data_IF_595026584117
#
_entry.id   IF_595026584117
#
_cell.length_a   1.000
_cell.length_b   1.000
_cell.length_c   1.000
_cell.angle_alpha   90.00
_cell.angle_beta   90.00
_cell.angle_gamma   90.00
#
_symmetry.space_group_name_H-M   'P 1'
#
loop_
_entity.id
_entity.type
_entity.pdbx_description
1 polymer ?
#
# COMPACT_ATOMS: atom_id res chain seq x y z
N UNK A 1 -4.98 27.76 -5.48
CA UNK A 1 -4.28 26.29 -4.59
C UNK A 1 -5.26 25.28 -4.81
N UNK A 2 -5.35 23.97 -4.57
CA UNK A 2 -6.78 22.99 -4.61
C UNK A 2 -5.96 22.45 -3.24
N UNK A 3 -7.01 21.41 -2.37
CA UNK A 3 -7.09 20.46 -1.27
C UNK A 3 -7.96 19.56 -1.65
N UNK A 4 -6.93 18.23 -1.47
CA UNK A 4 -7.39 17.07 -2.00
C UNK A 4 -7.84 16.63 -0.26
N UNK A 5 -8.89 15.52 0.28
CA UNK A 5 -9.33 15.07 1.25
C UNK A 5 -9.72 13.66 1.68
N UNK A 6 -9.41 12.58 2.11
CA UNK A 6 -10.22 11.53 2.22
C UNK A 6 -11.26 11.42 3.43
N UNK A 7 -12.44 11.31 2.91
CA UNK A 7 -13.98 11.62 3.99
C UNK A 7 -13.61 11.35 5.13
N UNK A 8 -12.37 10.56 5.59
CA UNK A 8 -11.66 9.34 6.92
C UNK A 8 -10.60 10.21 7.46
N UNK A 9 -10.64 11.38 6.77
CA UNK A 9 -9.45 12.25 7.03
C UNK A 9 -9.50 13.74 8.08
N UNK A 10 -9.04 13.72 9.34
CA UNK A 10 -9.34 15.11 10.07
C UNK A 10 -7.88 15.69 9.92
N UNK A 11 -8.06 16.91 9.70
CA UNK A 11 -6.84 18.14 9.54
C UNK A 11 -6.48 18.51 10.69
N UNK A 12 -5.61 19.41 11.20
CA UNK A 12 -5.25 19.99 12.29
C UNK A 12 -5.28 21.75 11.82
N UNK A 13 -5.58 22.06 12.58
CA UNK A 13 -6.39 24.02 12.30
C UNK A 13 -5.66 24.63 11.56
N UNK A 14 -4.24 24.44 11.38
CA UNK A 14 -2.91 25.29 10.54
C UNK A 14 -2.46 24.44 9.08
N UNK A 15 -3.28 23.17 9.02
CA UNK A 15 -2.68 22.50 7.77
C UNK A 15 -2.70 23.42 6.74
N UNK A 16 -3.92 24.02 6.25
CA UNK A 16 -3.95 24.93 5.34
C UNK A 16 -2.81 26.03 5.15
N UNK A 17 -2.72 26.70 6.25
CA UNK A 17 -1.80 27.91 6.42
C UNK A 17 -0.42 27.02 6.49
N UNK A 18 0.35 25.89 7.02
CA UNK A 18 1.27 25.37 6.58
C UNK A 18 1.74 24.97 5.24
N UNK A 19 0.69 24.15 5.00
CA UNK A 19 1.26 23.73 2.92
C UNK A 19 0.98 24.88 2.15
N UNK A 20 0.07 25.83 2.60
CA UNK A 20 0.54 27.67 1.32
C UNK A 20 1.30 27.85 1.32
N UNK A 21 1.97 28.51 2.77
CA UNK A 21 3.37 28.85 2.77
C UNK A 21 4.39 27.87 2.44
N UNK A 22 4.88 26.58 2.07
CA UNK A 22 5.37 25.97 1.86
C UNK A 22 5.09 25.96 0.07
N UNK A 23 4.20 26.08 -0.67
CA UNK A 23 3.77 26.04 -1.95
C UNK A 23 3.82 27.60 -2.35
N UNK A 24 3.77 28.76 -1.45
CA UNK A 24 3.84 29.99 -1.71
C UNK A 24 5.74 30.42 -1.60
N UNK A 25 5.91 29.93 -1.04
CA UNK A 25 7.91 29.97 -0.96
C UNK A 25 8.18 30.35 -2.18
N UNK A 26 9.18 31.62 -2.33
CA UNK A 26 10.03 31.68 -3.95
C UNK A 26 10.71 30.98 -4.36
N UNK A 27 11.43 29.95 -4.05
CA UNK A 27 12.16 29.31 -4.01
C UNK A 27 11.71 27.54 -4.29
N UNK A 28 9.78 26.98 -4.42
CA UNK A 28 9.84 26.48 -4.11
C UNK A 28 8.26 27.22 -5.44
N UNK A 29 8.43 27.43 -6.18
CA UNK A 29 7.58 27.48 -7.17
C UNK A 29 7.44 26.37 -8.41
N UNK A 30 8.22 25.48 -8.11
CA UNK A 30 8.42 23.89 -8.91
C UNK A 30 7.90 23.52 -8.61
N UNK A 31 7.53 23.26 -7.05
CA UNK A 31 6.48 22.33 -6.14
C UNK A 31 5.18 22.22 -6.75
N UNK A 32 4.29 21.35 -7.60
CA UNK A 32 3.06 21.20 -7.83
C UNK A 32 2.70 20.33 -6.38
N UNK A 33 2.85 19.69 -6.27
CA UNK A 33 1.90 18.89 -4.68
C UNK A 33 3.04 19.01 -3.44
N UNK A 34 2.64 19.61 -2.25
CA UNK A 34 2.72 19.86 -0.75
C UNK A 34 1.83 18.95 0.14
N UNK A 35 2.33 17.69 1.09
CA UNK A 35 1.45 16.73 1.61
C UNK A 35 2.23 17.00 2.61
N UNK A 36 1.32 16.21 3.77
CA UNK A 36 1.73 15.81 4.91
C UNK A 36 2.18 14.25 5.10
N UNK A 37 2.25 13.83 6.32
CA UNK A 37 2.42 12.33 6.14
C UNK A 37 1.19 11.47 6.23
N UNK A 38 0.55 10.78 5.73
CA UNK A 38 -0.64 10.13 5.91
C UNK A 38 -0.45 9.03 7.44
N UNK A 39 -0.96 9.58 8.27
CA UNK A 39 -0.42 8.89 9.73
C UNK A 39 -2.50 8.87 10.11
N UNK A 40 -2.01 7.46 10.82
CA UNK A 40 -2.74 6.91 11.56
C UNK A 40 -3.32 7.58 13.18
N UNK A 41 -4.38 7.39 13.74
CA UNK A 41 -5.02 7.79 15.00
C UNK A 41 -4.77 7.20 16.06
N UNK A 42 -3.78 7.65 16.91
CA UNK A 42 -3.34 6.53 17.93
C UNK A 42 -4.29 6.12 18.96
N UNK A 43 -3.83 5.11 19.38
CA UNK A 43 -4.46 4.56 20.38
C UNK A 43 -5.69 3.61 20.94
N UNK A 44 -5.39 3.21 19.31
CA UNK A 44 -7.03 2.07 19.24
C UNK A 44 -6.54 1.01 20.33
N UNK A 45 -7.65 0.60 20.97
CA UNK A 45 -7.41 -0.90 21.77
C UNK A 45 -8.06 -2.09 20.75
N UNK A 46 -8.17 -2.00 19.73
CA UNK A 46 -8.11 -2.98 18.54
C UNK A 46 -6.34 -3.20 18.31
N UNK A 47 -6.02 -4.16 18.68
CA UNK A 47 -4.52 -4.69 18.03
C UNK A 47 -4.31 -4.33 16.85
N UNK A 48 -5.15 -5.32 15.96
CA UNK A 48 -4.62 -5.26 14.30
C UNK A 48 -4.85 -3.53 14.18
N UNK A 49 -5.48 -2.82 13.92
CA UNK A 49 -6.12 -2.08 13.72
C UNK A 49 -4.79 -0.58 14.20
N UNK A 50 -4.12 -0.55 15.92
CA UNK A 50 -3.01 -0.52 15.75
C UNK A 50 -2.29 -1.06 15.30
N UNK A 51 -1.86 -2.01 14.66
CA UNK A 51 -0.71 -2.65 14.23
C UNK A 51 -0.60 -1.93 12.41
N UNK A 52 -1.68 -2.31 12.15
CA UNK A 52 -2.16 -1.21 10.24
C UNK A 52 -1.36 -0.27 10.65
N UNK A 53 -2.04 0.91 11.73
CA UNK A 53 -1.42 2.07 11.85
C UNK A 53 -0.04 2.39 11.91
N UNK A 54 0.61 1.29 12.84
CA UNK A 54 2.05 1.49 12.75
C UNK A 54 2.84 1.09 11.50
N UNK A 55 2.25 0.48 10.77
CA UNK A 55 2.84 -0.17 9.48
C UNK A 55 2.72 0.97 8.55
N UNK A 56 1.54 1.76 8.81
CA UNK A 56 1.52 3.09 8.47
C UNK A 56 2.28 4.23 8.57
N UNK A 57 2.47 5.14 9.99
CA UNK A 57 3.23 5.76 10.48
C UNK A 57 4.62 5.44 10.36
N UNK A 58 5.43 4.26 10.17
CA UNK A 58 6.97 4.20 9.85
C UNK A 58 6.53 4.46 8.26
N UNK A 59 5.76 5.02 7.73
CA UNK A 59 6.32 5.43 6.31
C UNK A 59 6.57 7.27 6.50
N UNK A 60 6.14 7.78 7.57
CA UNK A 60 6.26 8.90 7.24
C UNK A 60 7.91 8.92 7.73
N UNK A 61 8.80 8.52 8.37
CA UNK A 61 10.19 8.30 8.30
C UNK A 61 10.88 8.02 6.67
N UNK A 62 10.40 7.42 5.83
CA UNK A 62 10.69 6.47 4.41
C UNK A 62 10.46 8.15 3.73
N UNK A 63 9.46 8.72 4.09
CA UNK A 63 8.74 9.47 2.85
C UNK A 63 9.86 11.19 3.00
N UNK A 64 9.82 11.31 4.36
CA UNK A 64 10.94 12.16 4.71
C UNK A 64 12.87 11.99 3.82
N UNK A 65 12.54 10.62 3.62
CA UNK A 65 13.72 10.25 3.11
C UNK A 65 14.00 10.59 1.68
N UNK A 66 12.42 10.10 1.26
CA UNK A 66 12.43 10.32 -0.57
C UNK A 66 12.50 11.82 -0.86
N UNK A 67 11.91 12.70 0.09
CA UNK A 67 11.71 14.32 0.20
C UNK A 67 13.34 15.10 -0.02
N UNK A 68 14.15 14.23 0.85
CA UNK A 68 15.60 14.86 1.06
C UNK A 68 16.35 14.14 -0.24
N UNK A 69 15.71 13.31 -1.74
CA UNK A 69 16.71 12.87 -2.33
C UNK A 69 15.71 13.23 -3.59
N UNK A 70 15.09 14.09 -3.17
CA UNK A 70 13.70 14.64 -4.60
C UNK A 70 12.69 13.37 -5.28
N UNK A 71 12.65 11.92 -4.52
CA UNK A 71 12.08 11.03 -4.65
C UNK A 71 10.49 11.18 -4.18
N UNK A 72 10.06 12.36 -4.10
CA UNK A 72 8.87 12.30 -3.35
C UNK A 72 7.45 11.54 -4.12
N UNK A 73 7.01 10.80 -3.92
CA UNK A 73 5.20 10.55 -4.15
C UNK A 73 4.12 11.28 -3.76
N UNK A 74 3.57 11.84 -4.65
CA UNK A 74 1.54 12.02 -4.05
C UNK A 74 1.30 10.69 -3.34
N UNK A 75 1.02 10.15 -2.38
CA UNK A 75 0.29 9.10 -1.87
C UNK A 75 -1.27 9.93 -0.81
N UNK A 76 -2.55 9.59 -1.12
CA UNK A 76 -3.38 9.50 -0.58
C UNK A 76 -3.74 10.93 -0.75
N UNK A 77 -5.10 11.48 -0.27
CA UNK A 77 -5.48 12.25 -0.38
C UNK A 77 -5.83 13.48 0.05
N UNK A 78 -4.12 13.47 1.05
CA UNK A 78 -4.46 14.61 2.27
C UNK A 78 -3.22 15.51 1.61
N UNK A 79 -3.19 16.79 0.25
CA UNK A 79 -2.34 16.77 0.08
C UNK A 79 -2.94 18.38 -0.75
N UNK A 80 -2.15 20.01 -0.85
CA UNK A 80 -2.31 20.54 -1.04
C UNK A 80 -1.81 20.74 -2.85
N UNK A 81 -2.20 21.23 -3.57
CA UNK A 81 -2.31 21.29 -5.03
C UNK A 81 -1.99 22.46 -5.60
N UNK A 82 -0.73 22.74 -6.43
CA UNK A 82 -0.62 23.89 -7.32
C UNK A 82 -2.20 23.87 -8.53
N UNK A 83 -3.30 24.48 -8.91
CA UNK A 83 -4.19 24.22 -9.83
C UNK A 83 -2.75 24.51 -11.23
N UNK A 84 -2.38 25.61 -11.33
CA UNK A 84 -1.91 25.10 -12.29
C UNK A 84 -0.81 23.75 -12.94
N UNK A 85 -0.65 23.36 -11.63
CA UNK A 85 0.12 21.97 -12.57
C UNK A 85 -0.59 20.90 -12.91
N UNK A 86 -2.03 21.04 -12.44
CA UNK A 86 -3.26 20.31 -13.20
C UNK A 86 -3.36 20.62 -14.40
N UNK A 87 -3.18 22.09 -14.63
CA UNK A 87 -3.74 22.24 -15.95
C UNK A 87 -2.47 21.61 -17.16
N UNK A 88 -1.22 21.73 -16.42
CA UNK A 88 -0.34 21.48 -17.37
C UNK A 88 0.06 19.88 -17.53
N UNK A 89 -0.94 19.08 -16.79
CA UNK A 89 -1.42 17.55 -16.63
C UNK A 89 -2.48 17.65 -17.27
N UNK A 90 -3.37 17.92 -17.96
CA UNK A 90 -4.59 18.00 -18.49
C UNK A 90 -5.05 17.34 -19.46
N UNK A 91 -5.84 16.49 -19.63
CA UNK A 91 -5.90 15.30 -20.86
C UNK A 91 -7.47 15.80 -21.02
N UNK A 92 -7.73 15.56 -22.40
CA UNK A 92 -9.29 15.79 -22.73
C UNK A 92 -9.52 14.24 -23.42
N UNK A 93 -10.58 13.62 -22.90
CA UNK A 93 -11.65 13.30 -23.36
C UNK A 93 -12.96 12.95 -23.88
N UNK A 94 -13.40 12.43 -25.01
CA UNK A 94 -14.87 12.78 -25.40
C UNK A 94 -15.21 11.25 -25.02
N UNK A 95 -16.49 11.78 -24.41
CA UNK A 95 -17.60 10.69 -23.61
C UNK A 95 -18.84 11.36 -23.77
N UNK A 96 -19.62 10.19 -24.71
CA UNK A 96 -20.82 10.60 -25.33
C UNK A 96 -21.06 11.71 -25.58
N UNK A 97 -20.57 12.37 -26.94
CA UNK A 97 -20.46 13.71 -27.09
C UNK A 97 -20.32 15.34 -26.22
N UNK A 98 -19.86 14.90 -25.27
CA UNK A 98 -19.21 15.66 -24.18
C UNK A 98 -17.75 15.47 -24.49
N UNK A 99 -17.19 17.03 -23.93
CA UNK A 99 -15.71 16.59 -23.77
C UNK A 99 -15.16 16.94 -22.29
N UNK A 100 -14.66 16.41 -21.95
CA UNK A 100 -14.40 15.90 -20.14
C UNK A 100 -12.96 16.61 -20.32
N UNK A 101 -12.59 16.85 -19.21
CA UNK A 101 -11.32 16.98 -18.77
C UNK A 101 -10.53 16.28 -18.02
N UNK A 102 -9.86 15.55 -18.02
CA UNK A 102 -9.32 14.89 -16.77
C UNK A 102 -7.56 14.94 -16.46
N UNK A 103 -7.78 15.42 -14.97
CA UNK A 103 -6.87 16.08 -14.40
C UNK A 103 -6.04 14.85 -13.77
N UNK A 104 -6.34 13.64 -13.37
CA UNK A 104 -5.92 12.96 -12.38
C UNK A 104 -6.13 11.67 -13.45
N UNK A 105 -5.09 10.48 -13.79
CA UNK A 105 -5.79 9.82 -14.51
C UNK A 105 -5.81 8.54 -13.69
N UNK A 106 -6.65 7.68 -13.93
CA UNK A 106 -7.43 6.53 -13.51
C UNK A 106 -7.39 4.87 -14.09
N UNK A 107 -5.65 4.76 -14.53
CA UNK A 107 -5.62 3.78 -15.41
C UNK A 107 -4.92 2.77 -14.38
N UNK A 108 -4.67 3.20 -12.88
CA UNK A 108 -4.14 2.62 -11.76
C UNK A 108 -5.41 2.94 -10.69
N UNK A 109 -5.63 2.18 -9.80
CA UNK A 109 -5.97 2.29 -8.64
C UNK A 109 -5.29 3.30 -7.56
N UNK A 110 -4.20 3.91 -7.86
CA UNK A 110 -3.34 4.42 -7.20
C UNK A 110 -2.65 5.51 -7.96
N UNK A 111 -3.83 6.31 -8.43
CA UNK A 111 -3.59 7.70 -9.06
C UNK A 111 -2.96 8.37 -8.81
N UNK A 112 -2.90 9.24 -7.47
CA UNK A 112 -2.05 9.62 -7.00
C UNK A 112 -0.60 9.36 -7.25
N UNK A 113 -0.30 8.15 -7.04
CA UNK A 113 1.03 8.35 -6.88
C UNK A 113 1.42 8.08 -8.42
N UNK A 114 0.22 7.91 -9.87
CA UNK A 114 0.45 7.57 -11.09
C UNK A 114 1.02 9.30 -11.78
N UNK A 115 0.48 10.11 -10.89
CA UNK A 115 0.09 11.15 -11.47
C UNK A 115 1.47 12.21 -10.87
N UNK A 116 2.28 11.49 -9.63
CA UNK A 116 3.24 12.48 -9.38
C UNK A 116 4.46 11.97 -10.82
N UNK A 117 3.93 11.06 -11.20
CA UNK A 117 5.21 10.84 -12.34
C UNK A 117 4.79 11.88 -13.84
N UNK A 118 3.51 12.44 -14.44
CA UNK A 118 2.75 12.90 -14.85
C UNK A 118 3.13 14.50 -14.84
N UNK A 119 3.35 14.74 -13.32
CA UNK A 119 3.64 16.19 -12.55
C UNK A 119 5.67 16.38 -13.17
N UNK A 120 6.34 15.26 -13.29
CA UNK A 120 7.42 15.33 -12.94
C UNK A 120 8.02 15.63 -15.07
N UNK A 121 7.41 14.63 -15.78
CA UNK A 121 7.34 14.85 -17.15
C UNK A 121 7.27 16.21 -17.72
N UNK A 122 6.39 16.77 -16.72
CA UNK A 122 6.14 18.30 -17.17
C UNK A 122 6.83 19.52 -16.26
N UNK A 123 8.45 18.72 -15.33
CA UNK A 123 9.32 19.16 -14.46
C UNK A 123 8.66 20.03 -12.93
N UNK A 124 7.59 19.27 -12.54
CA UNK A 124 6.87 19.39 -11.66
C UNK A 124 7.57 19.05 -10.02
N UNK A 125 7.79 19.25 -9.15
CA UNK A 125 8.36 18.50 -8.37
C UNK A 125 7.32 18.64 -6.86
N UNK A 126 7.37 17.65 -6.11
CA UNK A 126 6.81 17.08 -5.13
C UNK A 126 7.53 17.27 -3.62
N UNK A 127 6.61 17.70 -3.10
CA UNK A 127 6.79 17.64 -1.62
C UNK A 127 6.17 17.07 -0.19
N UNK A 128 7.07 16.59 0.88
CA UNK A 128 6.50 16.11 2.15
C UNK A 128 6.64 17.06 3.29
N UNK A 129 6.01 17.37 3.81
CA UNK A 129 5.95 18.32 5.09
C UNK A 129 5.86 17.55 5.97
N UNK A 130 7.05 17.69 6.77
CA UNK A 130 7.31 16.81 7.98
C UNK A 130 6.46 17.02 9.22
N UNK A 131 5.88 17.77 9.42
CA UNK A 131 4.84 17.45 10.50
C UNK A 131 3.64 16.72 10.14
N UNK A 132 3.00 16.27 11.10
CA UNK A 132 1.79 15.32 11.24
C UNK A 132 0.50 16.00 11.17
N UNK A 133 0.16 16.67 9.90
CA UNK A 133 -1.21 18.35 9.93
C UNK A 133 -2.44 16.78 9.57
N UNK A 134 -2.49 15.93 9.66
CA UNK A 134 -4.00 15.22 8.91
C UNK A 134 -3.87 13.56 9.32
N UNK A 135 -4.64 13.32 10.25
CA UNK A 135 -4.77 11.66 10.39
C UNK A 135 -6.07 10.93 9.89
N UNK A 136 -6.32 9.94 9.76
CA UNK A 136 -7.33 9.47 8.77
C UNK A 136 -7.19 7.65 9.59
N UNK A 137 -8.75 7.15 9.40
CA UNK A 137 -9.23 6.20 9.78
C UNK A 137 -8.40 4.97 9.28
N UNK A 138 -7.73 3.64 10.64
CA UNK A 138 -7.24 2.70 9.88
C UNK A 138 -8.37 1.78 9.93
N UNK A 139 -7.77 0.76 8.83
CA UNK A 139 -9.40 -0.16 8.73
C UNK A 139 -9.47 -1.21 10.05
N UNK A 140 -10.73 -1.41 10.75
CA UNK A 140 -10.77 -1.89 11.82
C UNK A 140 -11.13 -3.45 11.74
N UNK A 141 -10.73 -4.25 10.70
CA UNK A 141 -10.85 -5.38 10.60
C UNK A 141 -9.97 -5.77 9.56
N UNK A 142 -9.55 -7.90 9.45
CA UNK A 142 -8.26 -7.80 8.29
C UNK A 142 -9.38 -8.03 7.01
N UNK A 143 -10.52 -8.06 6.85
CA UNK A 143 -11.17 -8.16 5.82
C UNK A 143 -10.81 -6.63 4.73
N UNK A 144 -11.06 -5.51 6.08
CA UNK A 144 -11.40 -4.25 5.07
C UNK A 144 -9.66 -4.16 5.31
N UNK A 145 -8.84 -4.25 5.91
CA UNK A 145 -7.44 -4.16 5.82
C UNK A 145 -6.75 -4.90 4.46
N UNK A 146 -7.70 -5.78 4.05
CA UNK A 146 -7.06 -6.78 2.86
C UNK A 146 -7.30 -6.03 1.19
N UNK A 147 -8.15 -5.46 1.69
CA UNK A 147 -9.20 -4.76 0.58
C UNK A 147 -7.97 -3.47 0.14
N UNK A 148 -7.74 -3.09 1.09
CA UNK A 148 -6.77 -1.91 1.52
C UNK A 148 -5.59 -1.76 0.66
N UNK A 149 -4.74 -3.18 0.90
CA UNK A 149 -3.59 -3.39 1.30
C UNK A 149 -3.43 -4.22 -0.35
N UNK A 150 -4.34 -4.79 -0.56
CA UNK A 150 -4.36 -5.30 -2.16
C UNK A 150 -4.24 -3.91 -2.92
N UNK A 151 -5.18 -3.24 -3.14
CA UNK A 151 -5.19 -1.87 -3.64
C UNK A 151 -3.82 -1.33 -4.09
N UNK A 152 -3.05 -1.02 -2.67
CA UNK A 152 -1.82 -0.31 -2.93
C UNK A 152 -0.83 -1.43 -3.47
N UNK A 153 -1.01 -2.21 -3.79
CA UNK A 153 0.14 -3.68 -4.45
C UNK A 153 -0.54 -3.68 -5.68
N UNK A 154 -1.64 -3.42 -6.16
CA UNK A 154 -2.04 -2.79 -7.44
C UNK A 154 -1.84 -1.75 -8.21
N UNK A 155 -0.66 -1.74 -8.09
CA UNK A 155 -0.23 -0.33 -9.29
C UNK A 155 1.34 -0.04 -9.17
N UNK A 156 2.17 -0.89 -8.57
CA UNK A 156 3.45 0.05 -8.39
C UNK A 156 4.31 -0.20 -10.07
N UNK A 157 3.88 -1.98 -10.11
CA UNK A 157 4.73 -2.33 -11.56
C UNK A 157 3.80 -2.05 -12.76
N UNK A 158 2.43 -1.45 -13.15
CA UNK A 158 1.91 -0.82 -13.55
C UNK A 158 2.27 0.71 -13.92
N UNK A 159 2.91 1.45 -12.95
CA UNK A 159 3.30 2.77 -12.76
C UNK A 159 5.45 2.92 -13.44
N UNK A 160 5.69 1.47 -13.17
CA UNK A 160 6.82 1.47 -13.28
C UNK A 160 7.56 1.99 -14.58
N UNK A 161 6.84 1.16 -15.88
CA UNK A 161 7.33 1.67 -17.27
C UNK A 161 6.80 3.30 -17.21
N UNK A 162 6.25 3.90 -16.76
CA UNK A 162 6.18 5.31 -16.95
C UNK A 162 7.07 5.93 -16.28
N UNK A 163 7.64 5.75 -15.67
CA UNK A 163 8.56 6.12 -14.62
C UNK A 163 10.18 6.05 -14.89
N UNK A 164 10.05 4.82 -15.38
CA UNK A 164 11.40 4.02 -16.11
C UNK A 164 11.55 5.42 -17.44
N UNK A 165 10.94 5.36 -18.45
CA UNK A 165 10.71 6.55 -19.40
C UNK A 165 11.13 7.69 -18.75
N UNK A 166 10.80 8.16 -17.68
CA UNK A 166 11.48 9.07 -17.59
C UNK A 166 13.09 9.38 -16.61
N UNK A 167 13.19 8.45 -16.04
CA UNK A 167 14.51 7.85 -15.68
C UNK A 167 15.52 7.59 -16.54
N UNK A 168 15.39 7.30 -17.98
CA UNK A 168 16.52 6.67 -18.70
C UNK A 168 16.41 8.10 -19.83
N UNK A 169 15.66 9.49 -19.72
CA UNK A 169 15.73 10.81 -20.24
C UNK A 169 17.26 11.27 -20.07
N UNK A 170 18.06 11.71 -20.89
CA UNK A 170 19.61 12.26 -20.33
C UNK A 170 19.25 14.08 -20.59
N UNK A 171 20.11 14.49 -19.67
CA UNK A 171 21.68 14.18 -19.52
C UNK A 171 21.06 13.18 -17.51
N UNK A 172 22.26 12.42 -17.47
CA UNK A 172 22.16 11.96 -16.47
C UNK A 172 23.39 12.36 -15.18
N UNK A 173 22.68 12.61 -14.10
CA UNK A 173 24.22 12.96 -13.01
C UNK A 173 23.44 12.16 -11.76
N UNK A 174 24.39 11.85 -10.37
CA UNK A 174 24.25 11.46 -9.67
C UNK A 174 23.52 11.38 -8.57
N UNK A 175 22.39 12.97 -8.77
CA UNK A 175 21.33 13.24 -7.81
C UNK A 175 19.83 12.73 -8.78
N UNK A 176 20.02 12.80 -10.35
CA UNK A 176 19.54 11.81 -11.27
C UNK A 176 19.08 10.40 -10.94
N UNK A 177 20.48 9.50 -10.23
CA UNK A 177 20.23 8.39 -10.09
C UNK A 177 19.53 8.08 -8.68
N UNK A 178 19.94 8.67 -7.85
CA UNK A 178 19.23 8.45 -6.35
C UNK A 178 18.03 8.65 -6.30
N UNK A 179 17.61 9.96 -6.91
CA UNK A 179 16.14 10.00 -7.58
C UNK A 179 15.91 8.73 -7.72
N UNK A 180 16.19 8.14 -9.09
CA UNK A 180 15.32 7.16 -9.54
C UNK A 180 15.54 5.98 -8.53
N UNK A 181 16.80 5.54 -8.01
CA UNK A 181 17.12 4.66 -7.10
C UNK A 181 15.56 4.36 -6.30
N UNK A 182 15.38 5.28 -5.59
CA UNK A 182 14.36 5.53 -4.15
C UNK A 182 13.33 5.63 -5.31
N UNK A 183 12.69 6.07 -6.23
CA UNK A 183 11.58 5.93 -6.66
C UNK A 183 11.25 4.72 -7.75
N UNK A 184 12.10 3.83 -8.07
CA UNK A 184 12.26 2.51 -8.49
C UNK A 184 11.83 1.67 -7.79
N UNK A 185 12.91 1.47 -6.19
CA UNK A 185 12.14 0.87 -5.13
C UNK A 185 10.93 1.06 -4.59
N UNK A 186 10.15 2.15 -4.63
CA UNK A 186 9.02 2.75 -4.12
C UNK A 186 8.23 2.25 -4.95
N UNK A 187 8.37 1.93 -6.19
CA UNK A 187 7.04 1.42 -6.94
C UNK A 187 7.38 -0.14 -6.97
N UNK A 188 8.71 -0.71 -6.84
CA UNK A 188 9.27 -2.20 -6.85
C UNK A 188 9.26 -3.06 -5.51
N UNK A 189 9.10 -2.64 -4.55
CA UNK A 189 9.99 -3.19 -3.43
C UNK A 189 8.64 -3.89 -2.94
N UNK A 190 7.43 -3.84 -3.14
CA UNK A 190 6.41 -4.79 -2.45
C UNK A 190 6.36 -5.55 -3.45
N UNK A 191 6.30 -5.97 -4.43
CA UNK A 191 6.39 -7.04 -5.30
C UNK A 191 7.74 -8.01 -5.39
N UNK A 192 8.92 -6.77 -5.34
CA UNK A 192 10.24 -8.29 -5.03
C UNK A 192 10.49 -8.45 -3.17
N UNK A 193 10.27 -8.17 -1.89
CA UNK A 193 9.70 -8.76 -0.93
C UNK A 193 9.17 -9.45 -0.88
N UNK A 194 7.47 -9.33 -1.25
CA UNK A 194 6.71 -10.65 -0.83
C UNK A 194 7.25 -11.56 -1.91
N UNK A 195 7.53 -11.80 -3.43
CA UNK A 195 8.33 -12.31 -4.07
C UNK A 195 9.23 -13.31 -3.47
N UNK A 196 10.33 -12.55 -3.13
CA UNK A 196 11.33 -13.09 -2.53
C UNK A 196 11.21 -13.69 -1.55
N UNK A 197 10.40 -13.60 -0.09
CA UNK A 197 9.98 -13.63 0.70
C UNK A 197 9.84 -15.29 0.49
N UNK A 198 8.42 -15.13 -0.45
CA UNK A 198 7.73 -16.61 -0.55
C UNK A 198 8.82 -17.45 -1.05
N UNK A 199 9.74 -17.34 -1.84
CA UNK A 199 11.18 -17.91 -2.50
C UNK A 199 12.18 -18.21 -1.33
N UNK A 200 12.64 -17.43 -0.43
CA UNK A 200 13.12 -17.85 0.42
C UNK A 200 12.42 -18.98 1.57
N UNK A 201 11.11 -18.88 1.87
CA UNK A 201 10.24 -20.01 2.84
C UNK A 201 10.19 -21.18 1.86
N UNK A 202 10.20 -21.16 0.83
CA UNK A 202 10.07 -21.95 -0.28
C UNK A 202 11.36 -22.44 -0.26
N UNK A 203 12.52 -22.24 -0.65
CA UNK A 203 13.74 -22.78 -1.13
C UNK A 203 14.86 -23.20 -0.16
N UNK A 204 15.52 -24.57 -0.28
CA UNK A 204 16.39 -24.79 0.47
C UNK A 204 17.55 -23.77 0.16
N UNK A 205 17.86 -22.82 1.28
CA UNK A 205 19.18 -22.31 0.97
C UNK A 205 20.37 -22.80 1.76
N UNK A 206 21.60 -23.06 1.46
CA UNK A 206 22.51 -23.76 1.24
C UNK A 206 23.32 -23.86 2.39
N UNK A 207 24.10 -24.88 3.46
CA UNK A 207 23.97 -25.35 4.63
C UNK A 207 25.60 -24.21 5.11
N UNK A 208 26.10 -23.18 4.08
CA UNK A 208 27.16 -22.84 3.69
C UNK A 208 26.93 -21.58 4.95
N UNK A 209 28.07 -21.08 5.35
CA UNK A 209 28.44 -19.96 6.28
C UNK A 209 27.41 -18.79 5.87
N UNK A 210 27.17 -18.50 3.98
CA UNK A 210 26.14 -17.40 4.10
C UNK A 210 24.88 -17.22 4.63
N UNK A 211 24.32 -18.55 4.94
CA UNK A 211 22.49 -18.63 5.38
C UNK A 211 23.21 -17.81 6.71
N UNK A 212 24.20 -17.59 7.73
CA UNK A 212 24.73 -17.51 9.18
C UNK A 212 24.45 -15.96 8.67
N UNK A 213 25.18 -15.29 7.71
CA UNK A 213 25.17 -14.06 7.72
C UNK A 213 23.77 -13.63 7.28
N UNK A 214 22.98 -14.12 6.28
CA UNK A 214 21.37 -13.75 6.22
C UNK A 214 21.10 -13.10 7.38
N UNK A 215 20.95 -14.29 8.52
CA UNK A 215 20.54 -14.22 9.64
C UNK A 215 21.02 -12.94 10.43
N UNK A 216 22.40 -12.61 10.65
CA UNK A 216 22.60 -11.85 11.51
C UNK A 216 22.75 -10.57 10.94
N UNK A 217 22.87 -10.42 9.50
CA UNK A 217 22.39 -9.07 8.86
C UNK A 217 21.49 -8.76 8.32
N UNK A 218 20.51 -9.15 9.57
CA UNK A 218 18.72 -8.81 9.32
C UNK A 218 18.67 -7.96 10.96
N UNK A 219 19.50 -8.03 11.78
CA UNK A 219 19.20 -7.97 13.17
C UNK A 219 19.50 -6.93 12.95
N UNK A 220 20.54 -5.51 12.83
CA UNK A 220 20.77 -4.17 12.53
C UNK A 220 19.44 -3.44 11.85
N UNK A 221 18.64 -4.61 11.25
CA UNK A 221 17.39 -3.71 10.27
C UNK A 221 16.12 -4.01 11.63
N UNK A 222 16.48 -4.80 12.15
CA UNK A 222 15.20 -5.14 12.94
C UNK A 222 15.25 -4.73 14.01
N UNK A 223 16.34 -3.97 14.48
CA UNK A 223 16.76 -3.09 15.65
C UNK A 223 16.48 -1.43 15.34
N UNK A 224 17.12 -1.09 14.25
CA UNK A 224 16.60 0.27 13.47
C UNK A 224 14.78 0.40 12.96
N UNK A 225 14.37 -0.64 12.81
CA UNK A 225 12.99 -0.70 12.98
C UNK A 225 12.20 -0.36 14.02
N UNK A 226 12.64 -1.32 15.12
CA UNK A 226 12.06 -1.38 16.40
C UNK A 226 12.18 0.35 17.44
N UNK A 227 13.39 0.41 17.09
CA UNK A 227 13.78 2.23 17.00
C UNK A 227 12.71 2.91 16.28
N UNK A 228 12.76 2.89 15.23
CA UNK A 228 11.76 3.89 15.05
C UNK A 228 10.50 3.85 14.79
N UNK A 229 9.80 2.74 15.47
CA UNK A 229 8.70 2.47 16.03
C UNK A 229 8.66 2.99 17.44
N UNK A 230 9.39 3.55 18.21
CA UNK A 230 9.48 3.84 19.76
C UNK A 230 9.56 5.43 18.96
N UNK A 231 10.10 5.81 18.31
CA UNK A 231 10.43 6.97 17.92
C UNK A 231 9.03 7.58 17.94
N UNK A 232 8.51 6.83 17.21
CA UNK A 232 6.93 7.63 16.44
C UNK A 232 5.75 6.70 17.26
N UNK A 233 5.90 6.36 18.71
CA UNK A 233 4.95 6.10 19.71
C UNK A 233 4.45 4.79 20.15
N UNK A 234 5.11 3.91 19.33
CA UNK A 234 5.12 2.28 19.41
C UNK A 234 5.81 2.02 20.64
N UNK A 235 5.53 0.44 20.84
CA UNK A 235 6.40 -0.26 21.69
C UNK A 235 7.45 -1.23 21.19
N UNK A 236 8.68 -1.37 21.40
CA UNK A 236 9.39 -2.31 21.14
C UNK A 236 8.70 -3.80 20.78
N UNK A 237 7.64 -4.17 21.69
CA UNK A 237 7.49 -5.40 21.20
C UNK A 237 5.70 -5.22 20.42
N UNK A 238 5.82 -4.40 19.99
CA UNK A 238 5.25 -4.04 18.60
C UNK A 238 5.72 -4.49 17.00
N UNK A 239 7.00 -4.45 17.46
CA UNK A 239 7.62 -4.89 16.70
C UNK A 239 7.59 -5.80 16.06
N UNK A 240 7.29 -6.99 17.14
CA UNK A 240 7.00 -8.60 16.41
C UNK A 240 5.21 -8.98 15.96
N UNK A 241 4.51 -7.84 16.29
CA UNK A 241 3.02 -7.89 15.85
C UNK A 241 2.91 -7.27 14.70
N UNK A 242 3.82 -6.39 14.61
CA UNK A 242 3.81 -5.44 13.01
C UNK A 242 5.02 -6.81 11.87
N UNK A 243 5.34 -7.55 12.87
CA UNK A 243 6.05 -8.73 11.63
C UNK A 243 5.09 -9.95 11.47
N UNK A 244 4.41 -9.92 12.22
CA UNK A 244 3.17 -11.25 12.33
C UNK A 244 2.27 -10.08 10.94
N UNK A 245 2.11 -9.28 11.09
CA UNK A 245 1.01 -8.66 10.82
C UNK A 245 1.74 -8.25 8.93
N UNK A 246 2.74 -8.31 8.50
CA UNK A 246 3.68 -8.24 8.09
C UNK A 246 3.48 -9.88 6.96
N UNK A 247 3.78 -10.80 7.83
CA UNK A 247 3.35 -12.56 6.94
C UNK A 247 1.89 -12.77 7.05
N UNK A 248 1.03 -12.37 7.47
CA UNK A 248 -0.28 -12.33 7.20
C UNK A 248 -0.95 -11.39 5.79
N UNK A 249 0.10 -10.16 5.44
CA UNK A 249 -0.24 -9.36 4.38
C UNK A 249 0.53 -10.04 3.11
N UNK A 250 1.42 -11.20 3.12
CA UNK A 250 2.13 -11.74 2.27
C UNK A 250 1.08 -12.20 1.08
N UNK A 251 0.16 -13.29 1.59
CA UNK A 251 -0.72 -13.65 0.18
C UNK A 251 -1.48 -12.34 -0.23
N UNK A 252 -1.96 -11.47 0.86
CA UNK A 252 -2.49 -9.70 0.06
C UNK A 252 -1.87 -9.46 -0.93
N UNK A 253 -0.44 -9.04 -0.60
CA UNK A 253 0.12 -8.21 -1.30
C UNK A 253 0.27 -8.77 -2.39
N UNK A 254 1.02 -10.46 -2.89
CA UNK A 254 0.90 -11.54 -3.76
C UNK A 254 0.15 -11.02 -4.61
N UNK A 255 -1.08 -11.22 -4.31
CA UNK A 255 -2.67 -11.03 -5.28
C UNK A 255 -2.41 -9.63 -5.33
N UNK A 256 -2.52 -8.65 -5.01
CA UNK A 256 -2.39 -7.03 -6.18
C UNK A 256 -1.09 -7.38 -6.89
N UNK A 257 0.09 -7.89 -6.56
CA UNK A 257 1.14 -7.95 -7.70
C UNK A 257 0.89 -8.48 -8.77
N UNK A 258 0.20 -10.27 -8.75
CA UNK A 258 -0.78 -10.29 -9.77
C UNK A 258 -1.48 -9.92 -10.62
N UNK A 259 -2.28 -9.50 -9.92
CA UNK A 259 -3.62 -8.20 -10.55
C UNK A 259 -2.97 -7.36 -11.28
N UNK A 260 -1.35 -6.49 -10.86
CA UNK A 260 -1.03 -5.55 -11.47
C UNK A 260 -0.42 -5.90 -12.73
N UNK A 261 0.84 -7.46 -12.98
CA UNK A 261 0.80 -7.84 -13.86
C UNK A 261 -0.36 -8.40 -14.98
N UNK A 262 -1.40 -8.73 -14.15
CA UNK A 262 -2.45 -9.05 -15.39
C UNK A 262 -2.98 -8.00 -15.93
N UNK A 263 -3.44 -6.89 -15.39
CA UNK A 263 -3.55 -5.89 -16.19
C UNK A 263 -2.62 -4.94 -17.18
N UNK A 264 -1.18 -5.39 -16.42
CA UNK A 264 0.08 -4.81 -17.45
C UNK A 264 -0.04 -5.56 -18.97
N UNK A 265 -0.71 -7.32 -18.77
CA UNK A 265 -0.23 -7.93 -20.02
C UNK A 265 -1.70 -7.51 -20.44
N UNK A 266 -2.35 -7.67 -20.40
CA UNK A 266 -4.10 -7.20 -21.03
C UNK A 266 -4.41 -6.21 -21.36
N UNK A 267 -3.88 -4.92 -20.65
CA UNK A 267 -4.62 -3.80 -20.62
C UNK A 267 -6.34 -3.71 -20.20
N UNK A 268 -6.63 -4.31 -19.38
CA UNK A 268 -7.72 -4.57 -18.81
C UNK A 268 -7.76 -3.56 -17.22
N UNK A 269 -8.39 -2.71 -17.39
CA UNK A 269 -8.30 -1.93 -15.98
C UNK A 269 -9.29 -3.18 -14.88
N UNK A 270 -8.88 -3.11 -13.77
CA UNK A 270 -8.92 -3.89 -12.44
C UNK A 270 -10.04 -3.22 -11.95
N UNK A 271 -11.40 -3.57 -11.59
CA UNK A 271 -12.62 -2.56 -10.98
C UNK A 271 -12.27 -2.19 -9.66
N UNK A 272 -12.24 -1.29 -9.41
CA UNK A 272 -12.15 -0.75 -8.08
C UNK A 272 -12.75 -1.32 -6.83
N UNK A 273 -12.38 -1.90 -5.80
CA UNK A 273 -13.14 -2.51 -4.62
C UNK A 273 -13.29 -1.24 -3.48
N UNK A 274 -14.00 -0.91 -3.39
CA UNK A 274 -14.13 0.51 -2.24
C UNK A 274 -14.10 -0.89 -0.85
N UNK A 275 -13.41 -0.41 0.33
CA UNK A 275 -13.78 -0.59 1.56
C UNK A 275 -14.70 -0.87 2.03
N UNK A 276 -15.56 -1.59 2.61
CA UNK A 276 -16.93 -1.85 3.00
C UNK A 276 -16.81 -0.86 4.35
N UNK A 277 -17.63 0.09 4.77
CA UNK A 277 -17.80 0.98 5.92
C UNK A 277 -19.06 0.39 6.88
N UNK A 278 -18.64 -1.12 6.68
CA UNK A 278 -20.23 -1.67 7.26
C UNK A 278 -20.12 -1.91 8.76
N UNK A 279 -21.21 -1.60 9.42
CA UNK A 279 -21.36 -2.36 10.90
C UNK A 279 -21.19 -3.08 11.20
N UNK A 280 -20.10 -4.15 11.80
CA UNK A 280 -19.47 -5.18 11.76
C UNK A 280 -18.34 -5.09 10.99
N UNK A 281 -17.88 -6.57 10.77
CA UNK A 281 -16.61 -7.27 10.28
C UNK A 281 -16.82 -7.39 9.00
N UNK A 282 -15.96 -6.90 8.07
CA UNK A 282 -15.84 -7.55 6.14
C UNK A 282 -15.40 -9.15 6.21
N UNK A 283 -15.97 -9.42 5.71
CA UNK A 283 -16.04 -10.77 5.63
C UNK A 283 -14.82 -11.54 4.65
N UNK A 284 -13.87 -12.22 4.85
CA UNK A 284 -12.37 -12.39 4.20
C UNK A 284 -12.86 -13.22 2.77
N UNK A 285 -12.19 -13.39 1.69
CA UNK A 285 -12.76 -14.28 0.86
C UNK A 285 -11.57 -15.87 1.23
N UNK A 286 -12.30 -16.65 1.08
CA UNK A 286 -12.18 -18.17 1.63
C UNK A 286 -10.83 -18.35 0.44
N UNK A 287 -10.41 -18.07 -0.53
CA UNK A 287 -9.07 -18.33 -1.21
C UNK A 287 -7.78 -17.76 -0.15
N UNK A 288 -8.01 -16.65 0.35
CA UNK A 288 -7.36 -15.97 1.10
C UNK A 288 -6.82 -16.36 2.60
N UNK A 289 -8.02 -17.02 3.07
CA UNK A 289 -7.70 -17.90 4.44
C UNK A 289 -7.04 -19.27 3.63
N UNK A 290 -7.54 -20.13 3.06
CA UNK A 290 -6.96 -21.34 2.88
C UNK A 290 -5.32 -20.74 2.00
N UNK A 291 -4.63 -19.40 1.79
CA UNK A 291 -3.93 -19.06 1.47
C UNK A 291 -3.32 -18.96 2.83
N UNK A 292 -3.23 -18.34 3.87
CA UNK A 292 -2.95 -18.47 5.23
C UNK A 292 -2.73 -19.45 5.53
N UNK A 293 -3.13 -20.36 5.81
CA UNK A 293 -2.84 -21.70 6.13
C UNK A 293 -2.02 -22.48 5.34
N UNK A 294 -2.49 -22.40 4.06
CA UNK A 294 -0.86 -23.06 3.19
C UNK A 294 0.31 -22.59 3.35
N UNK A 295 0.29 -21.26 3.72
CA UNK A 295 1.28 -20.47 3.91
C UNK A 295 1.99 -21.36 5.65
N UNK A 296 1.51 -21.37 6.18
CA UNK A 296 1.68 -21.70 8.08
C UNK A 296 2.22 -23.00 7.46
N UNK A 297 1.40 -24.39 6.97
CA UNK A 297 1.46 -25.66 6.26
C UNK A 297 2.77 -25.64 5.98
N UNK A 298 3.52 -24.97 4.81
CA UNK A 298 4.72 -24.59 4.22
C UNK A 298 5.89 -24.49 5.27
N UNK A 299 5.49 -23.18 6.10
CA UNK A 299 6.73 -23.06 6.81
C UNK A 299 6.73 -24.66 8.19
N UNK A 300 5.60 -24.59 8.63
CA UNK A 300 5.77 -26.28 9.12
C UNK A 300 6.38 -27.16 8.60
N UNK A 301 6.29 -27.42 7.34
CA UNK A 301 6.60 -28.57 6.67
C UNK A 301 8.25 -27.74 6.51
N UNK A 302 8.89 -26.86 6.38
CA UNK A 302 10.00 -26.24 6.33
C UNK A 302 10.39 -26.38 7.60
N UNK A 303 10.25 -26.38 8.30
CA UNK A 303 10.72 -26.62 9.82
C UNK A 303 10.82 -28.06 10.06
N UNK A 304 10.11 -29.05 10.00
CA UNK A 304 9.94 -30.34 10.06
C UNK A 304 11.31 -30.60 8.97
N UNK A 305 11.67 -30.29 7.46
CA UNK A 305 12.16 -30.85 6.83
C UNK A 305 13.59 -30.67 7.08
N UNK A 306 14.15 -29.22 7.11
CA UNK A 306 15.10 -28.40 7.96
C UNK A 306 15.84 -29.24 9.30
N UNK A 307 14.38 -29.36 10.05
CA UNK A 307 14.83 -30.29 11.55
C UNK A 307 15.86 -31.61 11.04
N UNK A 308 15.10 -32.36 10.27
CA UNK A 308 15.58 -33.56 9.66
C UNK A 308 17.28 -33.73 9.08
N UNK A 309 17.67 -32.33 8.28
CA UNK A 309 18.34 -32.83 7.35
C UNK A 309 19.77 -31.46 8.07
N UNK A 310 19.19 -31.44 9.51
CA UNK A 310 19.88 -30.73 10.55
C UNK A 310 20.21 -29.18 10.28
N UNK A 311 19.47 -28.37 9.88
CA UNK A 311 19.43 -27.35 9.26
C UNK A 311 18.95 -26.48 10.38
N UNK A 312 19.62 -26.14 11.32
CA UNK A 312 19.04 -25.92 12.63
C UNK A 312 18.69 -24.33 12.66
N UNK A 313 19.56 -23.69 11.82
CA UNK A 313 18.96 -22.22 12.02
C UNK A 313 17.80 -22.07 10.60
N UNK A 314 17.37 -22.50 9.78
CA UNK A 314 16.33 -22.65 9.11
C UNK A 314 15.28 -23.16 9.59
N UNK A 315 15.28 -24.22 10.40
CA UNK A 315 14.50 -24.92 10.96
C UNK A 315 13.63 -24.08 12.29
N UNK A 316 15.05 -22.80 13.20
CA UNK A 316 14.57 -22.31 13.68
C UNK A 316 13.89 -21.51 12.98
N UNK A 317 14.41 -20.43 12.07
CA UNK A 317 13.45 -19.36 11.07
C UNK A 317 12.21 -19.61 10.53
N UNK A 318 12.05 -20.91 10.10
CA UNK A 318 10.61 -21.70 9.78
C UNK A 318 9.81 -21.74 10.43
N UNK A 319 10.22 -22.01 12.21
CA UNK A 319 9.66 -22.25 12.99
C UNK A 319 9.15 -20.97 14.27
N UNK A 320 10.07 -19.83 14.13
CA UNK A 320 9.36 -18.39 14.34
C UNK A 320 8.28 -17.95 13.50
N UNK A 321 8.83 -17.98 12.29
CA UNK A 321 7.91 -17.39 11.55
C UNK A 321 6.10 -17.79 11.25
N UNK A 322 6.04 -19.29 11.61
CA UNK A 322 5.53 -20.26 11.95
C UNK A 322 4.74 -20.01 13.03
N UNK A 323 4.87 -19.51 14.14
CA UNK A 323 4.58 -18.94 15.44
C UNK A 323 4.08 -17.63 14.90
N UNK A 324 4.90 -16.98 14.27
CA UNK A 324 4.30 -15.50 13.76
C UNK A 324 3.15 -15.49 13.27
N UNK A 325 3.14 -15.95 12.42
CA UNK A 325 1.57 -15.86 11.47
C UNK A 325 1.08 -16.81 11.95
N UNK A 326 1.13 -18.12 12.66
CA UNK A 326 -0.39 -18.51 13.52
C UNK A 326 -0.64 -17.32 14.82
N UNK A 327 0.00 -16.77 15.56
CA UNK A 327 -0.33 -15.69 16.13
C UNK A 327 -0.69 -14.57 15.70
N UNK A 328 -0.43 -13.96 14.33
CA UNK A 328 -1.75 -13.14 13.49
C UNK A 328 -2.75 -14.07 12.62
N UNK A 329 -2.99 -15.26 12.49
CA UNK A 329 -3.96 -15.95 12.60
C UNK A 329 -5.06 -15.64 13.53
N UNK A 330 -4.48 -16.01 15.05
CA UNK A 330 -5.02 -15.96 16.20
C UNK A 330 -5.80 -14.78 15.99
N UNK A 331 -4.71 -14.09 16.36
CA UNK A 331 -5.27 -12.51 17.32
C UNK A 331 -5.65 -11.19 16.16
N UNK A 332 -5.33 -11.62 14.76
CA UNK A 332 -5.95 -10.38 13.95
C UNK A 332 -7.19 -10.65 13.24
N UNK A 333 -6.49 -12.05 12.69
CA UNK A 333 -8.28 -12.60 11.96
C UNK A 333 -9.39 -13.14 12.74
N UNK A 334 -8.86 -14.36 13.76
CA UNK A 334 -9.80 -15.05 14.37
C UNK A 334 -10.26 -16.30 14.40
N UNK A 335 -10.09 -17.29 14.75
CA UNK A 335 -9.66 -18.91 14.05
C UNK A 335 -11.46 -19.40 13.71
N UNK A 336 -12.31 -18.61 14.78
CA UNK A 336 -14.25 -18.74 14.84
C UNK A 336 -14.29 -17.37 13.36
N UNK A 337 -13.78 -16.79 13.23
CA UNK A 337 -13.80 -15.83 12.28
C UNK A 337 -13.42 -16.84 10.64
N UNK A 338 -12.66 -16.93 10.54
CA UNK A 338 -11.86 -17.93 9.64
C UNK A 338 -12.64 -18.85 9.23
N UNK A 339 -12.99 -20.12 10.10
CA UNK A 339 -14.15 -20.87 9.81
C UNK A 339 -15.61 -20.41 9.54
N UNK A 340 -16.23 -19.60 9.68
CA UNK A 340 -17.47 -18.52 9.23
C UNK A 340 -17.53 -18.15 7.74
N UNK A 341 -16.10 -17.58 7.93
CA UNK A 341 -15.88 -16.80 6.38
C UNK A 341 -15.59 -17.53 5.18
N UNK A 342 -15.14 -19.21 5.58
CA UNK A 342 -15.01 -20.43 4.38
C UNK A 342 -16.25 -20.73 4.15
N UNK A 343 -17.15 -21.06 5.03
CA UNK A 343 -18.72 -21.76 5.42
C UNK A 343 -19.26 -20.53 4.13
N UNK A 344 -19.17 -19.37 4.97
CA UNK A 344 -20.17 -18.10 3.92
C UNK A 344 -19.70 -18.35 2.43
N UNK A 345 -18.59 -18.29 1.86
CA UNK A 345 -17.55 -18.52 0.47
C UNK A 345 -18.12 -19.48 -0.04
N UNK A 346 -18.16 -20.45 0.69
CA UNK A 346 -18.76 -21.97 0.08
C UNK A 346 -20.25 -21.72 -0.53
N UNK A 347 -21.03 -20.97 0.76
CA UNK A 347 -22.64 -21.21 0.46
C UNK A 347 -23.46 -19.79 -0.64
N UNK A 348 -22.12 -19.08 -0.81
CA UNK A 348 -22.23 -17.63 -1.54
C UNK A 348 -21.25 -18.03 -3.12
N UNK A 349 -22.07 -18.10 -4.20
CA UNK A 349 -21.35 -18.02 -5.31
C UNK A 349 -20.64 -16.68 -5.72
N UNK A 350 -19.16 -16.66 -5.64
CA UNK A 350 -18.33 -15.61 -5.64
C UNK A 350 -18.51 -13.98 -6.58
N UNK A 351 -19.93 -14.67 -7.88
CA UNK A 351 -20.27 -13.20 -8.34
C UNK A 351 -21.57 -12.79 -7.60
N UNK A 352 -21.81 -12.92 -6.34
CA UNK A 352 -22.70 -11.91 -5.68
C UNK A 352 -21.92 -11.18 -4.84
N UNK A 353 -20.89 -11.66 -4.08
CA UNK A 353 -20.08 -10.83 -3.03
C UNK A 353 -19.82 -8.99 -4.06
N UNK A 354 -19.12 -9.81 -5.08
CA UNK A 354 -18.71 -8.34 -6.53
C UNK A 354 -19.43 -8.25 -6.18
N UNK A 355 -21.06 -8.30 -7.32
CA UNK A 355 -21.71 -7.86 -7.82
C UNK A 355 -22.84 -7.09 -6.41
N UNK A 356 -22.74 -7.19 -5.25
CA UNK A 356 -23.56 -6.42 -4.30
C UNK A 356 -22.49 -4.95 -3.53
N UNK A 357 -21.21 -5.13 -3.98
CA UNK A 357 -20.44 -4.03 -4.17
C UNK A 357 -20.47 -3.50 -5.18
N UNK A 358 -20.98 -3.67 -6.17
CA UNK A 358 -20.94 -3.08 -8.00
C UNK A 358 -22.24 -2.75 -8.20
N UNK A 359 -23.03 -3.41 -7.51
CA UNK A 359 -25.05 -2.72 -7.54
C UNK A 359 -25.31 -1.02 -7.22
N UNK A 360 -23.93 -0.23 -6.39
CA UNK A 360 -24.22 1.17 -5.88
C UNK A 360 -23.38 1.68 -7.03
N UNK A 361 -22.96 0.98 -8.06
CA UNK A 361 -23.56 2.31 -9.46
C UNK A 361 -24.39 2.42 -9.75
N UNK A 362 -25.23 3.36 -9.43
CA UNK A 362 -26.40 4.08 -10.32
C UNK A 362 -27.58 3.12 -11.08
N UNK A 363 -28.74 3.15 -10.92
CA UNK A 363 -29.73 2.91 -11.72
C UNK A 363 -29.56 4.46 -12.56
N UNK A 364 -29.02 3.81 -14.10
CA UNK A 364 -29.42 5.07 -15.00
C UNK A 364 -30.95 5.76 -14.93
N UNK A 365 -30.63 6.49 -13.37
CA UNK A 365 -31.79 7.75 -13.30
C UNK A 365 -31.99 7.99 -15.01
N UNK A 366 -32.93 7.60 -15.58
CA UNK A 366 -33.61 7.64 -16.86
C UNK A 366 -34.32 8.64 -16.52
N UNK A 367 -34.17 10.32 -16.53
CA UNK A 367 -35.21 11.54 -16.40
C UNK A 367 -35.89 10.78 -17.80
N UNK A 368 -37.26 10.55 -17.59
CA UNK A 368 -37.84 10.46 -18.81
C UNK A 368 -38.08 12.16 -18.99
N UNK A 369 -37.24 12.43 -19.85
CA UNK A 369 -37.93 14.14 -20.52
C UNK A 369 -39.07 13.17 -21.64
N UNK A 370 -40.05 13.55 -20.91
CA UNK A 370 -41.55 13.55 -21.43
C UNK A 370 -42.47 14.46 -20.72
N UNK A 371 -42.38 15.75 -21.00
CA UNK A 371 -43.07 16.70 -20.38
C UNK A 371 -42.76 17.42 -20.80
N UNK A 372 -42.78 18.25 -22.41
CA UNK A 372 -43.03 19.78 -22.82
C UNK A 372 -44.45 19.27 -24.14
N UNK A 373 -44.83 20.15 -24.49
CA UNK A 373 -45.83 21.33 -23.88
C UNK A 373 -47.09 20.91 -22.78
#
# INVERSE_FOLDING_TARGET
>A
MLVTLDADSVLLPDYILKLSHVLSSPKNEKIAVAQTPYSSFSGSLNVLENMAGATTDIQYQIHQGFTHFGATFWVGANAMLRYKALLDIRTVYEERGFQIHKYIQDNTVIEDTESSIDLLDVNWNLYNYPERLAYSATPPDFGSLLIQRRRWANGGLIILPKLLRYVFRRPWSFVKFMEAFFRVHYLGSIAAVNIGLVILMGSPLGEGMETYWIAVSSLPYFILYGMDLVRIGYKWIDLIQVYSLNLLLIPVNLAGVFMSINQAITGKQIPFSRTPKVIGRTAIPALYVVAEYSLLAQLLFGFITNYLHKNWIYSIYNLGNAFLLGYGIIKFIGLRFCWEDILLSINKPPVEISEKVAHLVEPRVTIDLEGEP
#
